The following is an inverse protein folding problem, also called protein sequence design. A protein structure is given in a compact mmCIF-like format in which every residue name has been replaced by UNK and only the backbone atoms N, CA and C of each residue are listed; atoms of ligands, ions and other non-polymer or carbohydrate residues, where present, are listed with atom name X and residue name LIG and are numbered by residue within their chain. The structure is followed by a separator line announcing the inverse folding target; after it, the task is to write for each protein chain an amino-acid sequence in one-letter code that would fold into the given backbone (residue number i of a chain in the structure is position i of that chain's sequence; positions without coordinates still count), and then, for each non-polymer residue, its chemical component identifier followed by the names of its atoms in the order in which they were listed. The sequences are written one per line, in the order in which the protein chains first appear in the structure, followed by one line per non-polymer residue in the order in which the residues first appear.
data_IF_526740942439
#
_entry.id   IF_526740942439
#
_cell.length_a   1.000
_cell.length_b   1.000
_cell.length_c   1.000
_cell.angle_alpha   90.00
_cell.angle_beta   90.00
_cell.angle_gamma   90.00
#
_symmetry.space_group_name_H-M   'P 1'
#
loop_
_entity.id
_entity.type
_entity.pdbx_description
1 polymer ?
#
# COMPACT_ATOMS: atom_id res chain seq x y z
N UNK A 1 -7.73 -3.30 12.98
CA UNK A 1 -8.34 -3.56 11.28
C UNK A 1 -10.09 -3.60 11.31
N UNK A 2 -10.44 -2.53 10.10
CA UNK A 2 -11.75 -2.70 9.92
C UNK A 2 -12.13 -3.34 9.48
N UNK A 3 -13.37 -4.36 9.67
CA UNK A 3 -13.71 -5.34 8.41
C UNK A 3 -15.22 -5.14 7.93
N UNK A 4 -15.67 -3.92 8.81
CA UNK A 4 -17.48 -3.69 8.77
C UNK A 4 -17.33 -2.67 8.36
N UNK A 5 -18.33 -1.85 7.52
CA UNK A 5 -18.91 -0.41 7.00
C UNK A 5 -19.82 0.39 7.63
N UNK A 6 -19.42 2.07 8.38
CA UNK A 6 -20.22 2.58 9.01
C UNK A 6 -21.66 2.51 8.35
N UNK A 7 -22.49 1.86 8.76
CA UNK A 7 -24.14 1.75 8.61
C UNK A 7 -24.57 3.40 7.49
N UNK A 8 -25.37 2.72 6.79
CA UNK A 8 -25.56 3.88 5.73
C UNK A 8 -26.78 5.33 6.53
N UNK A 9 -27.27 4.89 7.74
CA UNK A 9 -28.22 6.23 8.53
C UNK A 9 -26.92 6.38 9.37
N UNK A 10 -25.86 6.28 9.91
CA UNK A 10 -24.46 7.14 10.18
C UNK A 10 -23.76 7.56 9.67
N UNK A 11 -23.69 7.85 8.54
CA UNK A 11 -22.82 8.76 7.36
C UNK A 11 -23.52 10.06 7.26
N UNK A 12 -24.28 10.77 8.11
CA UNK A 12 -24.35 11.81 8.46
C UNK A 12 -23.77 12.82 8.09
N UNK A 13 -22.49 12.14 9.99
CA UNK A 13 -21.76 12.72 10.59
C UNK A 13 -20.76 11.32 9.87
N UNK A 14 -18.47 12.26 10.47
CA UNK A 14 -18.00 11.31 10.60
C UNK A 14 -17.43 11.18 12.00
N UNK A 15 -16.89 10.61 12.76
CA UNK A 15 -16.39 10.20 14.12
C UNK A 15 -15.36 9.49 13.50
N UNK A 16 -13.76 10.31 13.65
CA UNK A 16 -12.54 9.79 13.98
C UNK A 16 -12.29 9.54 15.10
N UNK A 17 -11.59 8.44 15.52
CA UNK A 17 -11.33 7.94 16.82
C UNK A 17 -9.56 7.48 16.60
N UNK A 18 -8.90 8.29 17.67
CA UNK A 18 -7.75 8.40 17.82
C UNK A 18 -7.09 7.00 18.42
N UNK A 19 -6.11 6.56 18.31
CA UNK A 19 -5.13 5.11 19.39
C UNK A 19 -5.47 5.43 20.21
N UNK A 20 -5.31 6.51 21.09
CA UNK A 20 -5.66 7.08 22.54
C UNK A 20 -7.03 7.04 23.01
N UNK A 21 -7.93 6.75 22.19
CA UNK A 21 -9.31 6.43 22.66
C UNK A 21 -10.38 7.72 22.70
N UNK A 22 -9.34 8.63 22.12
CA UNK A 22 -10.09 10.05 22.01
C UNK A 22 -10.83 10.17 20.39
N UNK A 23 -12.06 10.84 20.68
CA UNK A 23 -12.99 11.05 19.63
C UNK A 23 -13.38 12.63 19.07
N UNK A 24 -13.34 12.70 17.63
CA UNK A 24 -13.41 13.88 17.11
C UNK A 24 -14.69 14.02 16.35
N UNK A 25 -15.64 13.98 16.39
CA UNK A 25 -16.68 14.55 15.79
C UNK A 25 -16.97 15.68 14.41
N UNK A 26 -17.08 15.35 13.76
CA UNK A 26 -16.96 15.87 12.32
C UNK A 26 -18.83 16.21 11.83
N UNK A 27 -19.06 17.83 11.73
CA UNK A 27 -20.49 17.20 11.32
C UNK A 27 -20.21 18.67 9.73
N UNK A 28 -21.16 18.18 8.65
CA UNK A 28 -21.04 19.03 7.67
C UNK A 28 -21.74 20.73 8.47
N UNK A 29 -20.90 22.15 7.46
CA UNK A 29 -20.91 23.14 7.77
C UNK A 29 -20.34 23.59 9.37
N UNK A 30 -19.78 22.92 10.04
CA UNK A 30 -18.49 23.34 11.28
C UNK A 30 -17.26 23.62 10.58
N UNK A 31 -16.49 24.78 11.47
CA UNK A 31 -15.06 24.22 10.61
C UNK A 31 -14.82 24.08 9.09
N UNK A 32 -15.60 24.59 8.40
CA UNK A 32 -15.41 24.95 6.95
C UNK A 32 -15.25 23.02 6.23
N UNK A 33 -16.02 22.12 6.99
CA UNK A 33 -16.39 21.04 6.53
C UNK A 33 -17.87 20.76 5.71
N UNK A 34 -17.42 20.36 4.57
CA UNK A 34 -18.51 19.98 4.09
C UNK A 34 -19.14 18.60 3.74
N UNK A 35 -20.39 18.69 3.22
CA UNK A 35 -21.13 17.44 2.83
C UNK A 35 -20.38 15.88 2.06
N UNK A 36 -19.40 16.94 1.40
CA UNK A 36 -18.16 16.12 0.08
C UNK A 36 -16.81 15.25 1.01
N UNK A 37 -16.60 16.16 1.89
CA UNK A 37 -15.48 15.80 2.72
C UNK A 37 -15.85 14.53 3.54
N UNK A 38 -17.26 14.76 4.33
CA UNK A 38 -17.74 13.30 5.05
C UNK A 38 -18.30 12.46 4.11
N UNK A 39 -18.48 12.33 2.88
CA UNK A 39 -18.29 11.14 2.18
C UNK A 39 -17.36 10.90 1.52
N UNK A 40 -16.19 11.83 1.68
CA UNK A 40 -14.69 11.24 1.07
C UNK A 40 -14.06 10.20 2.19
N UNK A 41 -14.35 10.88 3.63
CA UNK A 41 -13.84 10.09 4.73
C UNK A 41 -14.08 8.87 4.76
N UNK A 42 -15.80 8.76 4.37
CA UNK A 42 -16.58 7.25 4.62
C UNK A 42 -15.90 6.64 3.56
N UNK A 43 -15.90 7.23 2.63
CA UNK A 43 -15.30 6.19 1.06
C UNK A 43 -13.83 5.91 1.66
N UNK A 44 -13.06 6.57 1.74
CA UNK A 44 -11.77 6.25 2.34
C UNK A 44 -11.65 4.76 3.48
N UNK A 45 -12.60 5.11 4.34
CA UNK A 45 -13.07 3.78 5.34
C UNK A 45 -13.44 2.59 4.40
N UNK A 46 -14.42 2.89 3.52
CA UNK A 46 -15.12 1.28 2.89
C UNK A 46 -13.76 1.05 1.75
N UNK A 47 -12.84 1.86 1.47
CA UNK A 47 -11.79 0.71 0.77
C UNK A 47 -11.40 0.37 1.55
N UNK A 48 -10.60 0.61 2.39
CA UNK A 48 -9.64 -0.30 3.89
C UNK A 48 -10.53 -1.23 4.02
N UNK A 49 -11.60 -1.48 4.51
CA UNK A 49 -12.51 -2.28 5.07
C UNK A 49 -12.87 -3.37 3.32
N UNK A 50 -13.03 -2.76 2.37
CA UNK A 50 -12.96 -3.71 1.07
C UNK A 50 -11.75 -4.57 1.59
N UNK A 51 -10.49 -3.55 0.86
CA UNK A 51 -9.08 -4.53 0.95
C UNK A 51 -8.94 -5.35 2.15
N UNK A 52 -9.27 -4.92 3.41
CA UNK A 52 -9.29 -5.86 4.27
C UNK A 52 -10.03 -7.12 4.30
N UNK A 53 -11.00 -7.04 3.98
CA UNK A 53 -11.67 -8.32 3.17
C UNK A 53 -11.58 -9.10 1.99
N UNK A 54 -10.93 -8.63 1.40
CA UNK A 54 -10.30 -9.05 -0.27
C UNK A 54 -9.13 -9.84 0.26
N UNK A 55 -8.27 -9.13 1.19
CA UNK A 55 -7.40 -10.19 1.55
C UNK A 55 -7.67 -10.91 2.87
N UNK A 56 -8.07 -11.17 3.50
CA UNK A 56 -9.36 -12.01 4.73
C UNK A 56 -9.10 -13.33 3.72
N UNK A 57 -10.07 -13.10 2.56
CA UNK A 57 -10.54 -13.79 1.84
C UNK A 57 -10.01 -13.54 0.58
N UNK A 58 -9.07 -14.01 -0.49
CA UNK A 58 -8.56 -13.79 -1.65
C UNK A 58 -9.41 -14.44 -2.34
N UNK A 59 -9.93 -13.94 -3.36
CA UNK A 59 -10.38 -14.95 -4.49
C UNK A 59 -9.69 -15.99 -5.00
N UNK A 60 -9.98 -17.07 -5.34
CA UNK A 60 -9.41 -18.29 -6.06
C UNK A 60 -8.74 -17.73 -7.75
N UNK A 61 -7.50 -18.25 -8.12
CA UNK A 61 -6.98 -17.48 -9.71
C UNK A 61 -7.91 -19.02 -10.62
N UNK A 62 -8.04 -18.52 -11.87
CA UNK A 62 -9.07 -19.73 -12.64
C UNK A 62 -7.90 -20.57 -12.68
N UNK A 63 -6.64 -20.86 -12.54
CA UNK A 63 -5.83 -21.85 -12.24
C UNK A 63 -6.34 -22.79 -11.26
N UNK A 64 -5.75 -22.16 -10.06
CA UNK A 64 -6.36 -22.69 -8.39
C UNK A 64 -7.32 -23.03 -8.67
N UNK A 65 -8.63 -22.49 -8.83
CA UNK A 65 -10.04 -23.42 -9.15
C UNK A 65 -10.02 -24.42 -9.97
N UNK A 66 -9.22 -24.49 -11.38
CA UNK A 66 -9.26 -25.21 -12.21
C UNK A 66 -8.29 -26.99 -11.36
N UNK A 67 -7.11 -26.46 -10.91
CA UNK A 67 -6.28 -27.83 -10.01
C UNK A 67 -7.04 -28.07 -8.87
N UNK A 68 -7.92 -27.38 -8.26
CA UNK A 68 -8.97 -27.67 -6.98
C UNK A 68 -10.51 -28.50 -7.84
N UNK A 69 -11.05 -28.16 -8.94
CA UNK A 69 -12.01 -29.20 -9.32
C UNK A 69 -11.35 -30.72 -9.80
N UNK A 70 -10.18 -30.84 -10.67
CA UNK A 70 -9.66 -32.15 -10.78
C UNK A 70 -9.18 -32.83 -9.51
N UNK A 71 -8.37 -32.34 -8.30
CA UNK A 71 -8.40 -32.70 -7.23
C UNK A 71 -9.54 -33.25 -6.46
N UNK A 72 -10.71 -32.46 -6.61
CA UNK A 72 -12.03 -32.89 -6.41
C UNK A 72 -12.72 -34.77 -6.25
N UNK A 73 -12.47 -34.23 -8.23
CA UNK A 73 -12.82 -35.54 -8.93
C UNK A 73 -12.00 -37.09 -8.48
N UNK A 74 -10.32 -36.67 -8.75
CA UNK A 74 -9.63 -37.89 -8.22
C UNK A 74 -10.02 -38.05 -6.95
N UNK A 75 -10.34 -37.29 -5.72
CA UNK A 75 -10.55 -38.13 -4.53
C UNK A 75 -12.23 -38.16 -4.42
N UNK A 76 -12.94 -37.87 -5.01
CA UNK A 76 -14.40 -38.36 -5.27
C UNK A 76 -13.85 -40.04 -5.30
N UNK A 77 -13.58 -40.00 -6.54
CA UNK A 77 -13.11 -41.37 -7.25
C UNK A 77 -12.20 -42.57 -6.29
N UNK A 78 -11.30 -41.87 -5.68
CA UNK A 78 -10.59 -42.96 -4.53
C UNK A 78 -11.27 -42.84 -3.46
N UNK A 79 -11.80 -42.70 -2.86
CA UNK A 79 -12.83 -42.43 -1.74
C UNK A 79 -13.94 -43.51 -2.18
N UNK A 80 -14.39 -43.56 -3.24
CA UNK A 80 -15.62 -44.41 -3.90
C UNK A 80 -15.23 -45.52 -3.65
N UNK A 81 -13.83 -46.12 -4.43
CA UNK A 81 -12.98 -47.02 -4.58
C UNK A 81 -12.79 -48.20 -3.05
N UNK A 82 -12.58 -46.44 -2.16
CA UNK A 82 -11.88 -47.43 -0.92
C UNK A 82 -13.49 -47.84 -0.33
N UNK A 83 -14.16 -46.90 0.09
CA UNK A 83 -15.29 -46.76 1.00
C UNK A 83 -16.20 -47.31 0.53
N UNK A 84 -16.84 -47.63 -0.91
CA UNK A 84 -17.62 -48.03 -1.64
C UNK A 84 -18.87 -47.44 -1.64
N UNK A 85 -19.42 -45.86 -1.08
CA UNK A 85 -19.66 -44.92 -1.19
C UNK A 85 -19.10 -43.66 -1.43
N UNK A 86 -20.33 -42.48 -1.94
CA UNK A 86 -19.61 -41.35 -2.06
C UNK A 86 -19.46 -40.46 -1.24
N UNK A 87 -18.47 -39.56 -0.82
CA UNK A 87 -17.88 -39.15 0.19
C UNK A 87 -19.06 -37.60 0.54
N UNK A 88 -19.52 -37.38 2.12
CA UNK A 88 -20.47 -36.29 2.26
C UNK A 88 -19.89 -34.76 2.15
N UNK A 89 -20.37 -33.99 1.84
CA UNK A 89 -20.14 -32.93 0.98
C UNK A 89 -19.50 -31.78 2.42
N UNK A 90 -19.70 -31.86 3.46
CA UNK A 90 -19.33 -31.69 4.62
C UNK A 90 -17.83 -32.05 4.62
N UNK A 91 -17.18 -33.30 3.93
CA UNK A 91 -16.09 -34.08 4.10
C UNK A 91 -15.58 -33.29 3.14
N UNK A 92 -16.24 -33.73 2.58
CA UNK A 92 -15.55 -32.70 0.92
C UNK A 92 -14.59 -31.62 1.13
N UNK A 93 -15.84 -30.27 1.71
CA UNK A 93 -15.00 -29.10 1.97
C UNK A 93 -14.26 -29.09 2.88
N UNK A 94 -14.23 -30.25 4.29
CA UNK A 94 -12.72 -30.07 5.19
C UNK A 94 -11.54 -30.06 4.40
N UNK A 95 -11.95 -31.31 3.69
CA UNK A 95 -10.45 -32.05 2.84
C UNK A 95 -10.04 -31.15 1.71
N UNK A 96 -11.13 -30.42 0.50
CA UNK A 96 -10.86 -29.13 0.16
C UNK A 96 -10.03 -27.73 0.44
N UNK A 97 -10.46 -27.84 2.26
CA UNK A 97 -9.80 -26.44 3.00
C UNK A 97 -8.79 -26.85 3.61
N UNK A 98 -8.50 -28.17 3.97
CA UNK A 98 -7.25 -28.57 4.43
C UNK A 98 -6.34 -28.47 3.04
N UNK A 99 -6.55 -29.08 2.39
CA UNK A 99 -5.88 -29.48 1.08
C UNK A 99 -5.06 -27.58 0.09
N UNK A 100 -6.11 -26.85 0.39
CA UNK A 100 -5.68 -25.82 -0.52
C UNK A 100 -6.52 -24.58 0.44
N UNK A 101 -5.60 -24.22 1.59
CA UNK A 101 -5.79 -23.25 2.58
C UNK A 101 -6.10 -21.89 1.80
N UNK A 102 -6.98 -20.70 2.52
CA UNK A 102 -7.20 -19.34 2.05
C UNK A 102 -6.33 -18.99 2.49
N UNK A 103 -5.63 -18.97 3.81
CA UNK A 103 -5.26 -17.91 4.95
C UNK A 103 -3.95 -17.50 4.13
N UNK A 104 -4.28 -16.31 3.02
CA UNK A 104 -3.04 -16.04 2.52
C UNK A 104 -2.18 -14.92 3.50
N UNK A 105 -3.17 -13.99 4.63
CA UNK A 105 -2.55 -13.04 5.33
C UNK A 105 -2.98 -13.80 7.06
N UNK A 106 -2.53 -14.91 7.36
CA UNK A 106 -2.66 -14.54 8.52
C UNK A 106 -1.50 -14.30 9.27
N UNK A 107 -1.59 -13.04 9.67
CA UNK A 107 -0.65 -12.40 11.06
C UNK A 107 1.29 -12.60 10.40
N UNK A 108 1.73 -10.86 10.87
CA UNK A 108 3.06 -10.55 11.05
C UNK A 108 3.58 -11.65 12.50
N UNK A 109 2.97 -12.06 13.11
CA UNK A 109 3.31 -13.16 14.61
C UNK A 109 3.57 -14.40 13.94
N UNK A 110 2.91 -14.53 12.72
CA UNK A 110 3.34 -16.19 11.92
C UNK A 110 4.58 -16.70 12.10
N UNK A 111 5.34 -15.65 12.14
CA UNK A 111 7.18 -15.35 11.76
C UNK A 111 7.52 -16.29 13.40
N UNK A 112 7.10 -16.59 14.59
CA UNK A 112 7.52 -17.09 15.60
C UNK A 112 8.35 -18.67 15.50
N UNK A 113 7.85 -19.40 14.58
CA UNK A 113 8.36 -20.40 14.75
C UNK A 113 9.20 -20.95 13.36
N UNK A 114 9.62 -19.61 12.46
CA UNK A 114 10.84 -20.11 11.44
C UNK A 114 10.23 -20.70 10.33
N UNK A 115 9.24 -21.32 10.18
CA UNK A 115 8.99 -22.16 8.20
C UNK A 115 8.03 -21.49 7.93
N UNK A 116 8.38 -20.29 7.37
CA UNK A 116 7.71 -19.93 6.06
C UNK A 116 8.68 -19.98 4.87
N UNK A 117 8.40 -20.75 3.78
CA UNK A 117 8.82 -20.34 2.25
C UNK A 117 9.17 -18.97 2.06
N UNK A 118 10.44 -19.26 1.83
CA UNK A 118 11.16 -17.92 1.56
C UNK A 118 11.05 -16.84 0.30
N UNK A 119 10.03 -17.69 -0.72
CA UNK A 119 9.42 -17.29 -1.01
C UNK A 119 8.40 -16.23 -1.45
N UNK A 120 7.65 -16.22 0.13
CA UNK A 120 6.35 -15.08 0.25
C UNK A 120 7.32 -14.29 1.19
N UNK A 121 8.34 -14.02 1.62
CA UNK A 121 9.06 -13.01 2.07
C UNK A 121 9.53 -11.66 1.01
N UNK A 122 8.26 -11.14 0.65
CA UNK A 122 8.32 -9.83 -0.23
C UNK A 122 8.31 -8.81 0.68
N UNK A 123 7.49 -8.89 1.91
CA UNK A 123 7.85 -8.08 2.57
C UNK A 123 9.10 -8.02 3.32
N UNK A 124 10.00 -8.99 3.49
CA UNK A 124 11.62 -8.30 3.98
C UNK A 124 12.29 -7.75 3.20
N UNK A 125 11.66 -7.67 1.77
CA UNK A 125 12.49 -7.23 0.62
C UNK A 125 12.13 -5.46 0.66
N UNK A 126 10.84 -5.49 1.67
CA UNK A 126 10.26 -3.87 2.10
C UNK A 126 11.48 -3.32 3.12
N UNK A 127 11.59 -4.71 3.70
CA UNK A 127 12.39 -4.41 5.26
C UNK A 127 13.62 -2.64 4.86
N UNK A 128 12.85 -1.66 5.91
CA UNK A 128 13.55 -0.87 5.96
C UNK A 128 14.65 -0.15 4.91
N UNK A 129 13.77 0.90 4.31
CA UNK A 129 14.77 1.61 3.61
C UNK A 129 15.36 2.47 4.99
N UNK A 130 16.57 2.53 5.25
CA UNK A 130 16.51 3.14 6.79
C UNK A 130 16.17 4.81 6.65
N UNK A 131 15.95 5.24 7.59
CA UNK A 131 14.91 6.97 7.28
C UNK A 131 16.40 7.26 8.17
N UNK A 132 17.58 6.94 8.06
CA UNK A 132 19.44 7.62 8.05
C UNK A 132 19.81 7.25 6.68
N UNK A 133 19.17 6.55 5.48
CA UNK A 133 20.18 6.52 4.62
C UNK A 133 20.19 7.90 3.69
N UNK A 134 21.08 8.42 3.47
CA UNK A 134 21.40 9.20 2.66
C UNK A 134 20.81 9.19 1.06
N UNK A 135 20.06 10.51 1.17
CA UNK A 135 18.85 10.45 0.04
C UNK A 135 19.93 10.14 -1.41
N UNK A 136 19.81 8.83 -1.75
CA UNK A 136 20.79 8.16 -3.11
C UNK A 136 19.92 8.35 -4.41
N UNK A 137 20.26 8.98 -5.43
CA UNK A 137 19.50 9.12 -6.49
C UNK A 137 19.88 8.50 -7.28
N UNK A 138 18.76 8.13 -8.49
CA UNK A 138 18.87 6.53 -9.22
C UNK A 138 20.11 7.12 -9.72
N UNK A 139 20.92 5.83 -10.50
CA UNK A 139 22.05 5.93 -11.55
C UNK A 139 21.68 6.83 -12.56
N UNK A 140 20.79 6.60 -13.30
CA UNK A 140 20.10 7.29 -14.33
C UNK A 140 19.99 8.62 -13.84
N UNK A 141 19.53 9.84 -12.72
CA UNK A 141 19.67 10.83 -12.03
C UNK A 141 21.14 11.14 -11.90
N UNK A 142 22.12 10.52 -11.42
CA UNK A 142 22.99 10.75 -11.13
C UNK A 142 23.89 11.61 -12.49
N UNK A 143 23.34 10.57 -13.62
CA UNK A 143 23.59 10.63 -15.03
C UNK A 143 23.59 11.92 -15.37
N UNK A 144 22.45 12.76 -15.24
CA UNK A 144 21.10 13.82 -15.55
C UNK A 144 21.96 14.71 -14.91
N UNK A 145 22.40 14.84 -13.54
CA UNK A 145 23.39 15.95 -12.92
C UNK A 145 24.03 15.99 -13.00
N UNK A 146 25.50 14.90 -13.90
CA UNK A 146 26.17 15.93 -14.22
C UNK A 146 26.22 16.69 -15.16
N UNK A 147 24.83 16.51 -15.96
CA UNK A 147 25.16 17.80 -17.01
C UNK A 147 24.53 19.08 -16.81
N UNK A 148 24.04 19.16 -15.10
CA UNK A 148 23.93 20.38 -14.39
C UNK A 148 25.10 21.16 -14.14
N UNK A 149 25.07 22.54 -14.07
CA UNK A 149 25.84 23.31 -12.89
C UNK A 149 26.01 22.96 -11.82
N UNK A 150 27.37 23.67 -11.10
CA UNK A 150 26.93 23.54 -9.57
C UNK A 150 25.64 24.12 -9.08
N UNK A 151 25.89 25.31 -9.37
CA UNK A 151 24.39 26.21 -8.52
C UNK A 151 23.33 25.32 -8.91
N UNK A 152 22.95 24.95 -9.97
CA UNK A 152 21.38 24.34 -10.31
C UNK A 152 21.34 22.82 -9.83
N UNK A 153 22.47 22.35 -9.70
CA UNK A 153 22.67 20.89 -8.80
C UNK A 153 22.31 20.98 -7.48
N UNK A 154 22.92 22.01 -6.59
CA UNK A 154 23.04 22.61 -5.24
C UNK A 154 21.42 22.92 -4.86
N UNK A 155 20.69 24.38 -5.97
CA UNK A 155 19.20 24.30 -5.78
C UNK A 155 18.43 22.83 -6.01
N UNK A 156 18.62 22.53 -6.63
CA UNK A 156 17.59 20.96 -7.07
C UNK A 156 17.94 20.12 -5.13
N UNK A 157 18.78 20.54 -4.97
CA UNK A 157 19.27 19.38 -3.39
C UNK A 157 18.95 19.96 -2.08
N UNK A 158 18.76 21.25 -2.22
CA UNK A 158 18.62 21.96 -0.99
C UNK A 158 16.81 22.19 -0.83
N UNK A 159 16.21 22.21 -2.45
CA UNK A 159 14.88 22.19 -2.51
C UNK A 159 14.18 20.96 -2.67
N UNK A 160 14.33 20.04 -2.80
CA UNK A 160 13.74 18.58 -3.33
C UNK A 160 14.44 17.47 -2.14
N UNK A 161 15.82 17.43 -1.51
CA UNK A 161 16.57 16.85 -0.50
C UNK A 161 16.30 16.95 0.74
N UNK A 162 16.38 18.66 1.02
CA UNK A 162 16.38 19.50 2.64
C UNK A 162 14.76 20.22 2.50
N UNK A 163 14.07 20.07 1.74
CA UNK A 163 12.99 20.83 1.60
C UNK A 163 13.12 22.18 1.81
N UNK A 164 13.85 22.99 1.66
CA UNK A 164 13.92 24.75 1.78
C UNK A 164 13.00 25.48 0.84
N UNK A 165 12.56 26.55 1.38
CA UNK A 165 11.67 27.36 0.80
C UNK A 165 12.71 28.04 -0.33
N UNK A 166 12.07 28.76 -1.17
CA UNK A 166 13.01 29.06 -2.38
C UNK A 166 13.58 30.58 -1.68
N UNK A 167 13.01 31.16 -0.61
CA UNK A 167 13.14 32.67 -0.36
C UNK A 167 14.18 31.75 0.23
N UNK A 168 14.62 31.24 1.42
CA UNK A 168 15.64 30.68 2.16
C UNK A 168 16.83 30.14 1.06
N UNK A 169 16.92 29.72 0.14
CA UNK A 169 18.15 29.48 -0.58
C UNK A 169 18.94 30.45 -1.22
N UNK A 170 17.62 31.21 -1.64
CA UNK A 170 17.99 32.66 -1.95
C UNK A 170 18.78 33.60 -0.98
N UNK A 171 18.45 33.34 0.47
CA UNK A 171 19.28 34.11 1.58
C UNK A 171 20.59 32.70 1.71
N UNK A 172 20.51 31.72 1.41
CA UNK A 172 21.59 30.96 1.46
C UNK A 172 22.75 31.00 0.34
N UNK A 173 22.89 31.54 -0.56
CA UNK A 173 23.14 31.07 -2.06
C UNK A 173 24.03 32.33 -2.35
N UNK A 174 23.33 33.82 -1.40
CA UNK A 174 23.26 35.34 -1.35
C UNK A 174 22.82 35.68 -3.30
N UNK A 175 22.18 34.88 -3.55
CA UNK A 175 21.53 35.24 -4.54
C UNK A 175 19.79 35.51 -4.62
N UNK A 176 19.11 36.75 -5.82
CA UNK A 176 17.83 36.63 -5.35
C UNK A 176 16.90 35.88 -5.66
N UNK A 177 15.51 35.73 -5.04
CA UNK A 177 14.69 34.80 -5.39
C UNK A 177 14.44 34.45 -6.88
N UNK A 178 14.36 35.52 -7.67
CA UNK A 178 14.40 35.28 -9.04
C UNK A 178 15.36 34.31 -10.30
N UNK A 179 16.79 35.01 -9.58
CA UNK A 179 17.89 34.05 -9.81
C UNK A 179 17.69 32.56 -9.16
N UNK A 180 17.39 32.19 -7.66
CA UNK A 180 16.77 31.04 -7.72
C UNK A 180 15.59 29.72 -8.67
N UNK A 181 14.70 30.99 -9.03
CA UNK A 181 13.94 30.44 -9.77
C UNK A 181 14.29 30.03 -11.44
N UNK A 182 15.05 30.96 -11.81
CA UNK A 182 16.06 30.93 -13.08
C UNK A 182 16.84 29.37 -13.25
N UNK A 183 17.73 29.24 -12.04
CA UNK A 183 18.88 27.88 -12.08
C UNK A 183 17.79 27.18 -12.11
N UNK A 184 16.32 26.89 -11.37
CA UNK A 184 15.33 25.76 -10.89
C UNK A 184 14.46 25.41 -12.55
N UNK A 185 14.20 26.40 -12.97
CA UNK A 185 13.76 26.26 -14.66
C UNK A 185 14.22 25.02 -15.48
N UNK A 186 15.52 26.12 -15.51
CA UNK A 186 16.92 25.68 -16.64
C UNK A 186 17.56 23.92 -15.96
N UNK A 187 17.08 23.72 -14.79
CA UNK A 187 17.34 22.24 -14.20
C UNK A 187 16.38 21.73 -14.82
N UNK A 188 15.11 21.91 -14.80
CA UNK A 188 13.97 21.38 -14.81
C UNK A 188 13.48 20.72 -16.40
N UNK A 189 14.20 22.16 -16.96
CA UNK A 189 13.91 21.73 -18.98
C UNK A 189 15.50 21.20 -18.96
N UNK A 190 16.24 20.83 -18.27
CA UNK A 190 17.43 19.64 -18.62
C UNK A 190 17.08 18.14 -18.40
N UNK A 191 16.50 18.16 -17.38
CA UNK A 191 16.10 17.14 -16.53
C UNK A 191 14.78 16.31 -17.86
N UNK A 192 14.26 17.54 -18.03
CA UNK A 192 12.67 17.22 -18.97
C UNK A 192 13.60 16.57 -20.25
N UNK A 193 14.19 16.96 -20.75
CA UNK A 193 14.98 16.85 -22.26
C UNK A 193 15.67 15.43 -22.35
N UNK A 194 16.44 14.75 -21.34
CA UNK A 194 17.00 13.74 -20.96
C UNK A 194 16.26 12.95 -20.65
N UNK A 195 15.01 12.77 -20.44
CA UNK A 195 14.36 11.49 -19.79
C UNK A 195 12.83 11.40 -20.79
#
# INVERSE_FOLDING_TARGET
MKIRKTRSDERTMYVYRFADETKVELEPGKDGITEIDIKKLHALDDSEVYYNNKNLRPERTKEEKAEIDAWKQEFISDFKKSHGYEPNEDLLKGEVEERFPRNYNLSLDFDNDGDIDPDKRLIATIKSKDMNEEFEWSEHMEDILSLLTDKQRLVIKLMYVDAYKQSEIADLMNISSAGVKKHLDKAKETIKNNF
#
